data_IF_648711143325
#
_entry.id   IF_648711143325
#
_cell.length_a   1.000
_cell.length_b   1.000
_cell.length_c   1.000
_cell.angle_alpha   90.00
_cell.angle_beta   90.00
_cell.angle_gamma   90.00
#
_symmetry.space_group_name_H-M   'P 1'
#
loop_
_entity.id
_entity.type
_entity.pdbx_description
1 polymer ?
#
# COMPACT_ATOMS: atom_id res chain seq x y z
N UNK A 1 4.04 49.39 49.65
CA UNK A 1 3.74 48.38 48.87
C UNK A 1 4.57 46.93 48.71
N UNK A 2 5.36 46.22 49.59
CA UNK A 2 6.63 45.30 49.49
C UNK A 2 6.32 44.44 48.86
N UNK A 3 6.31 44.25 47.76
CA UNK A 3 6.37 42.79 46.52
C UNK A 3 6.87 42.00 47.09
N UNK A 4 6.31 40.85 47.91
CA UNK A 4 7.79 39.55 48.14
C UNK A 4 7.63 38.81 47.21
N UNK A 5 9.17 38.98 46.81
CA UNK A 5 9.61 38.48 45.72
C UNK A 5 10.06 36.91 46.32
N UNK A 6 8.90 35.66 46.24
CA UNK A 6 9.46 34.80 46.35
C UNK A 6 10.31 34.17 45.45
N UNK A 7 11.83 33.90 45.57
CA UNK A 7 13.00 33.26 44.73
C UNK A 7 12.19 31.72 44.74
N UNK A 8 12.33 31.55 43.64
CA UNK A 8 12.38 30.08 43.19
C UNK A 8 12.90 29.12 43.74
N UNK A 9 13.14 27.68 44.53
CA UNK A 9 13.97 27.05 44.97
C UNK A 9 14.74 26.45 43.99
N UNK A 10 15.62 25.74 44.74
CA UNK A 10 16.71 25.12 43.58
C UNK A 10 15.86 23.36 43.22
N UNK A 11 14.70 22.90 44.40
CA UNK A 11 14.25 21.72 44.37
C UNK A 11 13.05 22.04 43.23
N UNK A 12 12.60 23.23 42.96
CA UNK A 12 11.50 23.56 42.06
C UNK A 12 11.89 23.85 40.77
N UNK A 13 13.36 23.95 40.62
CA UNK A 13 13.96 24.27 39.41
C UNK A 13 14.45 22.21 38.76
N UNK A 14 14.71 21.56 39.98
CA UNK A 14 15.06 20.59 39.59
C UNK A 14 13.68 19.60 38.99
N UNK A 15 12.74 19.84 40.00
CA UNK A 15 10.99 19.07 39.09
C UNK A 15 10.86 19.81 38.16
N UNK A 16 11.03 21.07 37.74
CA UNK A 16 10.59 21.44 36.65
C UNK A 16 11.43 21.17 35.11
N UNK A 17 12.28 20.95 35.46
CA UNK A 17 13.14 20.32 34.67
C UNK A 17 13.12 18.54 34.30
N UNK A 18 13.12 17.97 35.24
CA UNK A 18 12.34 16.53 35.22
C UNK A 18 11.18 16.33 34.14
N UNK A 19 10.05 16.93 34.54
CA UNK A 19 8.48 16.90 34.11
C UNK A 19 9.19 17.04 32.42
N UNK A 20 9.68 18.50 32.25
CA UNK A 20 9.97 18.87 30.78
C UNK A 20 10.71 17.94 30.26
N UNK A 21 11.74 17.05 30.79
CA UNK A 21 12.44 16.21 30.04
C UNK A 21 11.78 14.81 29.59
N UNK A 22 10.76 14.44 30.70
CA UNK A 22 10.25 13.48 30.41
C UNK A 22 8.79 13.42 29.32
N UNK A 23 8.08 14.56 29.42
CA UNK A 23 7.65 15.62 28.45
C UNK A 23 8.19 15.42 26.82
N UNK A 24 9.17 16.22 26.92
CA UNK A 24 9.87 15.91 25.69
C UNK A 24 10.50 14.41 25.22
N UNK A 25 10.77 13.94 25.66
CA UNK A 25 11.04 12.30 25.58
C UNK A 25 9.54 11.81 24.94
N UNK A 26 8.32 11.98 25.45
CA UNK A 26 7.18 10.93 25.56
C UNK A 26 6.51 11.79 24.14
N UNK A 27 7.11 12.80 23.86
CA UNK A 27 6.27 13.46 22.55
C UNK A 27 7.44 12.96 21.14
N UNK A 28 8.77 13.04 21.56
CA UNK A 28 9.59 12.34 20.71
C UNK A 28 9.18 11.11 19.68
N UNK A 29 8.88 9.62 21.14
CA UNK A 29 8.32 8.84 20.82
C UNK A 29 6.78 8.69 19.69
N UNK A 30 6.28 9.82 20.64
CA UNK A 30 4.55 9.83 19.55
C UNK A 30 4.63 10.18 18.53
N UNK A 31 5.39 10.71 17.99
CA UNK A 31 6.11 11.50 16.42
C UNK A 31 6.39 10.60 15.91
N UNK A 32 7.31 9.33 16.06
CA UNK A 32 8.03 8.38 15.87
C UNK A 32 6.56 7.56 15.32
N UNK A 33 5.89 7.19 16.06
CA UNK A 33 4.83 6.26 15.73
C UNK A 33 4.06 6.94 15.31
N UNK A 34 3.05 8.62 15.25
CA UNK A 34 2.68 8.88 13.99
C UNK A 34 3.39 8.63 12.80
N UNK A 35 4.74 9.05 12.24
CA UNK A 35 5.30 9.18 10.94
C UNK A 35 5.14 7.50 10.35
N UNK A 36 5.64 6.52 11.46
CA UNK A 36 5.37 5.18 11.33
C UNK A 36 3.32 4.61 10.61
N UNK A 37 2.38 5.01 11.47
CA UNK A 37 1.58 4.65 10.91
C UNK A 37 1.02 5.59 9.39
N UNK A 38 1.72 6.54 9.30
CA UNK A 38 1.35 7.12 8.03
C UNK A 38 2.01 6.64 6.49
N UNK A 39 3.21 5.99 6.88
CA UNK A 39 4.01 5.24 6.10
C UNK A 39 3.10 4.06 5.61
N UNK A 40 2.53 3.38 6.89
CA UNK A 40 2.20 2.04 6.38
C UNK A 40 0.61 2.15 5.80
N UNK A 41 -0.05 3.43 6.43
CA UNK A 41 -1.37 3.66 5.56
C UNK A 41 -0.85 3.81 3.91
N UNK A 42 -0.11 5.10 3.74
CA UNK A 42 0.40 5.00 2.20
C UNK A 42 0.61 4.12 1.45
N UNK A 43 1.81 3.10 2.27
CA UNK A 43 1.76 1.57 1.53
C UNK A 43 0.36 0.79 1.05
N UNK A 44 -0.54 0.72 1.95
CA UNK A 44 -1.65 0.08 1.71
C UNK A 44 -2.47 0.64 0.86
N UNK A 45 -2.57 2.01 0.73
CA UNK A 45 -3.15 2.49 -0.28
C UNK A 45 -2.57 2.59 -1.78
N UNK A 46 -1.34 2.28 -1.93
CA UNK A 46 -0.57 2.29 -3.22
C UNK A 46 -0.41 0.71 -3.29
N UNK A 47 -1.02 -0.17 -2.32
CA UNK A 47 -1.40 -1.45 -2.65
C UNK A 47 -2.55 -1.61 -3.03
N UNK A 48 -3.75 -1.18 -2.82
CA UNK A 48 -4.85 -1.32 -3.31
C UNK A 48 -4.96 -1.02 -4.60
N UNK A 49 -4.26 0.14 -4.88
CA UNK A 49 -4.08 0.85 -6.42
C UNK A 49 -3.46 0.09 -7.26
N UNK A 50 -3.02 -0.32 -6.66
CA UNK A 50 -1.73 -1.37 -7.80
C UNK A 50 -3.27 -2.68 -7.86
N UNK A 51 -3.62 -3.25 -7.15
CA UNK A 51 -4.61 -4.24 -7.61
C UNK A 51 -5.60 -3.46 -8.14
N UNK A 52 -6.53 -2.81 -7.90
CA UNK A 52 -7.43 -1.89 -8.54
C UNK A 52 -7.44 -1.49 -10.35
N UNK A 53 -5.69 -1.09 -10.12
CA UNK A 53 -5.17 -0.67 -11.55
C UNK A 53 -4.99 -2.16 -12.51
N UNK A 54 -4.50 -3.07 -11.95
CA UNK A 54 -4.78 -4.53 -12.91
C UNK A 54 -6.18 -4.96 -13.25
N UNK A 55 -6.97 -4.88 -12.05
CA UNK A 55 -8.58 -5.08 -12.22
C UNK A 55 -9.10 -4.43 -13.73
N UNK A 56 -8.67 -3.15 -13.43
CA UNK A 56 -9.79 -2.51 -14.69
C UNK A 56 -8.42 -2.45 -15.99
N UNK A 57 -7.30 -2.90 -16.15
CA UNK A 57 -6.57 -2.91 -17.25
C UNK A 57 -7.23 -4.41 -17.44
N UNK A 58 -7.47 -5.45 -16.86
CA UNK A 58 -7.61 -6.60 -17.10
C UNK A 58 -9.79 -6.61 -17.59
N UNK A 59 -10.15 -5.79 -16.99
CA UNK A 59 -11.94 -5.60 -17.46
C UNK A 59 -11.79 -4.53 -19.01
N UNK A 60 -10.58 -3.99 -19.26
CA UNK A 60 -10.40 -3.04 -20.26
C UNK A 60 -10.15 -4.35 -21.65
N UNK A 61 -9.53 -4.63 -21.10
CA UNK A 61 -9.21 -6.62 -22.14
C UNK A 61 -9.87 -7.10 -22.71
N UNK A 62 -10.72 -7.39 -21.54
CA UNK A 62 -11.98 -8.22 -21.47
C UNK A 62 -13.37 -7.51 -22.08
N UNK A 63 -13.52 -6.35 -22.37
CA UNK A 63 -14.65 -5.36 -23.20
C UNK A 63 -13.91 -5.19 -24.79
N UNK A 64 -12.61 -5.07 -24.94
CA UNK A 64 -12.14 -5.32 -25.81
C UNK A 64 -12.91 -5.80 -27.30
N UNK A 65 -12.88 -4.97 -28.60
CA UNK A 65 -13.64 -6.16 -29.70
C UNK A 65 -12.21 -6.45 -30.99
N UNK A 66 -11.27 -5.91 -29.91
CA UNK A 66 -9.87 -6.75 -30.65
C UNK A 66 -9.62 -7.87 -30.64
N UNK A 67 -9.25 -8.76 -31.86
CA UNK A 67 -9.40 -10.28 -31.97
C UNK A 67 -8.43 -10.71 -30.83
N UNK A 68 -7.57 -10.48 -30.49
CA UNK A 68 -6.48 -10.67 -30.03
C UNK A 68 -6.59 -10.40 -28.31
N UNK A 69 -8.02 -9.71 -27.83
CA UNK A 69 -8.36 -9.54 -26.86
C UNK A 69 -9.77 -10.12 -26.84
N UNK A 70 -10.44 -9.16 -26.06
CA UNK A 70 -11.75 -9.93 -25.39
C UNK A 70 -11.66 -11.19 -24.02
N UNK A 71 -12.98 -11.26 -23.39
CA UNK A 71 -13.88 -11.89 -22.79
C UNK A 71 -13.00 -13.29 -22.69
N UNK A 72 -13.13 -14.10 -24.40
CA UNK A 72 -12.12 -15.00 -24.19
C UNK A 72 -10.60 -15.31 -23.94
N UNK A 73 -10.07 -13.93 -24.71
CA UNK A 73 -8.24 -13.83 -23.95
C UNK A 73 -7.90 -13.99 -22.65
N UNK A 74 -8.97 -13.41 -21.81
CA UNK A 74 -8.29 -13.21 -20.09
C UNK A 74 -8.17 -14.32 -19.85
N UNK A 75 -6.71 -14.75 -20.05
CA UNK A 75 -6.06 -16.29 -19.31
C UNK A 75 -4.55 -15.63 -18.83
N UNK A 76 -4.22 -16.48 -18.06
CA UNK A 76 -2.60 -16.70 -17.71
C UNK A 76 -1.47 -16.40 -18.07
N UNK A 77 -2.01 -17.00 -19.54
CA UNK A 77 -0.86 -16.25 -20.65
C UNK A 77 -0.68 -14.85 -20.57
N UNK A 78 -2.07 -14.01 -21.31
CA UNK A 78 -2.02 -13.03 -21.27
C UNK A 78 -1.91 -11.97 -19.75
N UNK A 79 -1.92 -12.50 -18.96
CA UNK A 79 -2.00 -11.97 -17.25
C UNK A 79 -1.06 -12.78 -16.38
N UNK A 80 0.06 -12.61 -16.42
CA UNK A 80 1.21 -13.41 -15.50
C UNK A 80 0.63 -13.59 -14.50
N UNK A 81 0.51 -14.85 -13.52
CA UNK A 81 0.30 -15.36 -12.71
C UNK A 81 1.29 -14.53 -11.22
N UNK A 82 1.91 -14.24 -11.56
CA UNK A 82 2.72 -13.62 -10.35
C UNK A 82 3.89 -12.76 -11.43
N UNK A 83 4.10 -11.10 -10.17
CA UNK A 83 4.67 -10.27 -11.00
C UNK A 83 5.82 -9.84 -9.61
N UNK A 84 7.25 -10.35 -10.05
CA UNK A 84 8.26 -10.18 -8.81
C UNK A 84 8.35 -8.49 -8.50
N UNK A 85 8.85 -8.51 -7.47
CA UNK A 85 9.21 -7.19 -6.98
C UNK A 85 10.14 -6.82 -8.07
N UNK A 86 9.94 -5.22 -8.02
CA UNK A 86 10.41 -4.53 -9.43
C UNK A 86 10.32 -4.92 -11.05
N UNK A 87 9.03 -5.66 -10.89
CA UNK A 87 8.71 -5.80 -12.49
C UNK A 87 7.35 -4.94 -12.60
N UNK A 88 6.73 -4.37 -11.41
CA UNK A 88 5.59 -3.66 -11.48
C UNK A 88 5.67 -2.23 -11.73
N UNK A 89 5.50 -1.91 -13.43
CA UNK A 89 5.67 -0.95 -13.61
C UNK A 89 4.32 -0.45 -13.64
N UNK A 90 3.90 1.05 -13.58
CA UNK A 90 2.77 2.04 -13.62
C UNK A 90 2.52 1.98 -15.67
N UNK A 91 1.93 1.17 -15.76
CA UNK A 91 1.66 1.37 -17.76
C UNK A 91 0.16 2.46 -17.74
N UNK A 92 0.30 3.91 -17.23
CA UNK A 92 -0.45 4.82 -17.73
C UNK A 92 -0.14 5.02 -19.09
N UNK A 93 -1.11 4.40 -19.81
CA UNK A 93 -0.88 4.28 -21.57
C UNK A 93 -0.03 4.92 -22.17
N UNK A 94 0.59 4.62 -23.67
CA UNK A 94 1.20 5.02 -24.45
C UNK A 94 2.67 6.00 -24.10
N UNK A 95 3.38 5.70 -23.11
CA UNK A 95 4.84 6.14 -23.65
C UNK A 95 5.87 5.29 -22.91
N UNK A 96 6.32 4.64 -23.48
CA UNK A 96 8.39 4.21 -23.23
C UNK A 96 8.60 5.62 -22.36
N UNK A 97 9.29 4.92 -21.46
CA UNK A 97 10.58 6.15 -20.31
C UNK A 97 9.52 6.68 -19.54
N UNK A 98 9.24 6.16 -18.41
CA UNK A 98 9.23 6.93 -17.36
C UNK A 98 7.90 6.41 -16.29
N UNK A 99 7.66 5.18 -16.11
CA UNK A 99 6.57 4.73 -15.60
C UNK A 99 7.19 4.46 -13.75
N UNK A 100 6.49 5.11 -13.00
CA UNK A 100 7.11 4.64 -11.73
C UNK A 100 7.15 3.11 -11.48
N UNK A 101 7.84 3.40 -10.78
CA UNK A 101 8.27 1.61 -10.57
C UNK A 101 7.78 1.12 -8.79
N UNK A 102 7.41 0.67 -8.79
CA UNK A 102 6.78 0.04 -7.55
C UNK A 102 8.07 -0.83 -7.11
N UNK A 103 9.01 -0.95 -7.28
CA UNK A 103 9.81 -2.06 -6.06
C UNK A 103 9.82 -2.65 -4.86
N UNK A 104 8.97 -2.35 -3.94
CA UNK A 104 8.44 -2.53 -3.00
C UNK A 104 6.97 -3.66 -2.81
N UNK A 105 6.66 -3.72 -4.28
CA UNK A 105 5.43 -4.22 -3.99
C UNK A 105 5.57 -6.07 -5.04
N UNK A 106 4.90 -6.58 -4.55
CA UNK A 106 4.72 -7.82 -5.46
C UNK A 106 3.21 -8.32 -5.95
N UNK A 107 2.93 -8.64 -7.05
CA UNK A 107 1.54 -8.71 -7.90
C UNK A 107 1.48 -10.08 -8.03
N UNK A 108 0.09 -10.91 -7.57
CA UNK A 108 0.09 -11.94 -7.93
C UNK A 108 -1.70 -12.00 -8.51
N UNK A 109 -2.06 -12.38 -9.42
CA UNK A 109 -3.01 -12.41 -10.19
C UNK A 109 -3.66 -14.05 -10.65
N UNK A 110 -4.51 -14.40 -10.03
CA UNK A 110 -5.28 -15.59 -10.64
C UNK A 110 -6.37 -15.47 -11.30
N UNK A 111 -7.20 -16.16 -12.20
CA UNK A 111 -8.00 -16.36 -13.26
C UNK A 111 -8.63 -17.44 -12.88
N UNK A 112 -9.55 -17.82 -12.38
CA UNK A 112 -10.44 -18.99 -12.39
C UNK A 112 -11.62 -19.22 -13.40
N UNK A 113 -12.23 -19.86 -13.76
CA UNK A 113 -13.87 -19.87 -14.58
C UNK A 113 -14.46 -20.74 -14.05
N UNK A 114 -15.49 -20.24 -13.35
CA UNK A 114 -16.77 -21.07 -12.26
C UNK A 114 -17.70 -21.48 -13.24
N UNK A 115 -17.98 -20.84 -14.22
CA UNK A 115 -18.96 -21.38 -14.98
C UNK A 115 -17.85 -20.94 -16.36
N UNK A 116 -18.95 -21.80 -18.02
CA UNK A 116 -18.70 -21.15 -19.14
C UNK A 116 -18.89 -19.88 -19.56
N UNK A 117 -19.38 -18.97 -19.08
CA UNK A 117 -20.02 -17.91 -19.39
C UNK A 117 -19.46 -16.68 -18.11
N UNK A 118 -18.58 -17.09 -16.77
CA UNK A 118 -17.92 -16.55 -15.94
C UNK A 118 -16.64 -16.25 -15.96
N UNK A 119 -15.68 -15.53 -15.73
CA UNK A 119 -14.68 -15.77 -15.05
C UNK A 119 -14.50 -14.60 -13.59
N UNK A 120 -13.67 -15.01 -12.71
CA UNK A 120 -13.31 -14.77 -11.53
C UNK A 120 -11.99 -14.31 -11.20
N UNK A 121 -11.43 -12.53 -11.35
CA UNK A 121 -10.30 -12.60 -11.38
C UNK A 121 -10.07 -12.31 -9.94
N UNK A 122 -8.78 -12.44 -9.14
CA UNK A 122 -8.17 -12.27 -8.48
C UNK A 122 -6.87 -11.43 -8.26
N UNK A 123 -6.74 -10.45 -7.92
CA UNK A 123 -5.54 -9.82 -7.53
C UNK A 123 -4.87 -9.74 -6.11
N UNK A 124 -4.09 -10.03 -5.44
CA UNK A 124 -3.12 -10.28 -4.91
C UNK A 124 -2.01 -9.37 -4.70
N UNK A 125 -1.94 -8.05 -3.66
CA UNK A 125 -0.50 -7.12 -3.82
C UNK A 125 0.07 -7.44 -2.13
N UNK A 126 1.12 -7.95 -2.54
CA UNK A 126 1.99 -7.93 -1.52
C UNK A 126 3.15 -6.94 -1.12
N UNK A 127 3.31 -6.26 -0.01
CA UNK A 127 4.25 -5.86 0.26
C UNK A 127 5.09 -5.75 1.68
N UNK A 128 6.11 -5.75 1.67
CA UNK A 128 6.61 -5.28 3.32
C UNK A 128 6.69 -4.31 4.03
N UNK A 129 6.24 -4.03 5.38
CA UNK A 129 5.97 -2.69 5.77
C UNK A 129 6.96 -1.95 6.42
N UNK A 130 6.73 -0.75 6.27
CA UNK A 130 7.94 -0.21 6.70
C UNK A 130 8.00 -0.22 8.02
N UNK A 131 8.72 -0.99 9.19
CA UNK A 131 8.41 -1.48 10.48
C UNK A 131 9.65 -0.27 11.40
N UNK A 132 9.24 0.53 12.43
CA UNK A 132 10.08 0.48 12.83
C UNK A 132 10.47 0.01 13.91
N UNK A 133 10.20 -1.23 14.09
CA UNK A 133 11.21 -2.66 15.07
C UNK A 133 11.31 -3.38 13.99
N UNK A 134 12.73 -3.77 14.17
CA UNK A 134 13.66 -4.63 12.98
C UNK A 134 12.83 -6.10 13.09
N UNK A 135 11.49 -6.44 14.07
CA UNK A 135 10.56 -7.40 14.38
C UNK A 135 9.19 -8.21 13.75
N UNK A 136 9.22 -7.46 12.39
CA UNK A 136 8.35 -7.92 11.33
C UNK A 136 8.48 -7.15 9.90
N UNK A 137 9.39 -8.37 9.65
CA UNK A 137 9.77 -8.23 8.02
C UNK A 137 8.56 -9.52 7.76
N UNK A 138 7.36 -8.97 8.30
CA UNK A 138 5.75 -10.19 7.74
C UNK A 138 5.17 -8.97 6.21
N UNK A 139 5.70 -10.11 5.47
CA UNK A 139 4.62 -9.54 4.09
C UNK A 139 3.33 -9.37 4.38
N UNK A 140 2.64 -7.99 4.14
CA UNK A 140 1.67 -7.75 4.17
C UNK A 140 0.61 -7.93 2.56
N UNK A 141 -0.46 -8.52 2.60
CA UNK A 141 -1.55 -8.72 1.14
C UNK A 141 -2.84 -7.32 0.93
N UNK A 142 -2.63 -7.00 0.29
CA UNK A 142 -4.20 -6.50 -0.53
C UNK A 142 -4.82 -7.87 -1.15
N UNK A 143 -5.98 -7.85 -1.32
CA UNK A 143 -6.91 -8.75 -2.14
C UNK A 143 -7.77 -8.04 -2.43
N UNK A 144 -7.98 -8.14 -4.27
CA UNK A 144 -9.37 -7.45 -4.37
C UNK A 144 -9.80 -8.59 -5.94
N UNK A 145 -11.12 -8.66 -5.66
CA UNK A 145 -11.55 -9.90 -6.63
C UNK A 145 -12.67 -9.10 -7.80
N UNK A 146 -13.00 -9.85 -8.48
CA UNK A 146 -13.98 -9.15 -9.85
C UNK A 146 -14.93 -10.46 -10.11
N UNK A 147 -15.35 -10.17 -10.81
CA UNK A 147 -16.32 -11.56 -11.77
C UNK A 147 -16.18 -10.93 -13.05
N UNK A 148 -15.89 -11.14 -14.00
CA UNK A 148 -16.56 -11.00 -15.50
C UNK A 148 -17.22 -11.96 -16.11
N UNK A 149 -18.20 -11.09 -16.90
CA UNK A 149 -19.03 -12.21 -17.31
C UNK A 149 -18.88 -11.89 -18.91
N UNK A 150 -19.19 -13.22 -19.72
CA UNK A 150 -18.84 -13.23 -21.03
C UNK A 150 -20.78 -12.25 -21.53
N UNK A 151 -20.22 -11.45 -22.71
CA UNK A 151 -21.17 -10.76 -23.51
C UNK A 151 -21.72 -11.99 -24.29
N UNK A 152 -22.58 -11.86 -24.68
CA UNK A 152 -23.32 -12.98 -25.37
C UNK A 152 -23.75 -12.38 -26.88
#
# INVERSE_FOLDING_TARGET
>A
MTTNERGVTLIELMVAVFIITVGLVAVAKGMQLATSGVAAGQQLTTATFLAEQRLEDIKAFALSTNSSQGWANVTSTNFPASEAYSTITSNTGTSTSGGTSYSSYRRTTTITTPTSTTKRVTVEVFFIPVAISSSVNAERSVVVSTVLASRS
#
